data_IF_336893213138
#
_entry.id   IF_336893213138
#
_cell.length_a   1.000
_cell.length_b   1.000
_cell.length_c   1.000
_cell.angle_alpha   90.00
_cell.angle_beta   90.00
_cell.angle_gamma   90.00
#
_symmetry.space_group_name_H-M   'P 1'
#
loop_
_entity.id
_entity.type
_entity.pdbx_description
1 polymer ?
#
# COMPACT_ATOMS: atom_id res chain seq x y z
N UNK A 1 -18.59 -4.85 -27.78
CA UNK A 1 -16.68 -4.18 -28.46
C UNK A 1 -16.57 -3.85 -27.47
N UNK A 2 -15.40 -3.90 -26.12
CA UNK A 2 -15.18 -3.51 -25.10
C UNK A 2 -14.50 -2.26 -25.48
N UNK A 3 -15.43 -1.06 -25.07
CA UNK A 3 -14.95 -0.19 -24.72
C UNK A 3 -13.41 0.13 -24.55
N UNK A 4 -12.43 1.24 -25.20
CA UNK A 4 -11.37 1.11 -25.49
C UNK A 4 -11.36 1.65 -24.10
N UNK A 5 -10.45 1.22 -22.71
CA UNK A 5 -10.77 1.50 -21.74
C UNK A 5 -9.33 2.73 -21.59
N UNK A 6 -10.05 3.82 -21.38
CA UNK A 6 -9.31 4.93 -20.88
C UNK A 6 -7.99 4.39 -19.86
N UNK A 7 -8.28 3.09 -19.13
CA UNK A 7 -7.01 2.87 -18.39
C UNK A 7 -5.48 2.56 -18.53
N UNK A 8 -4.72 2.98 -18.33
CA UNK A 8 -3.44 3.21 -19.00
C UNK A 8 -2.56 2.06 -18.43
N UNK A 9 -3.13 1.43 -16.91
CA UNK A 9 -2.47 0.78 -16.05
C UNK A 9 -3.14 -0.77 -16.47
N UNK A 10 -4.28 -0.71 -16.88
CA UNK A 10 -4.85 -2.49 -16.86
C UNK A 10 -4.23 -2.98 -17.78
N UNK A 11 -3.49 -2.60 -19.04
CA UNK A 11 -2.59 -3.21 -20.22
C UNK A 11 -1.58 -4.50 -19.35
N UNK A 12 -1.10 -3.20 -18.35
CA UNK A 12 0.29 -3.80 -17.72
C UNK A 12 0.24 -4.95 -17.11
N UNK A 13 -1.09 -4.85 -15.96
CA UNK A 13 -1.65 -5.85 -15.28
C UNK A 13 -2.19 -7.19 -15.59
N UNK A 14 -2.92 -7.59 -17.42
CA UNK A 14 -3.05 -8.03 -17.73
C UNK A 14 -2.01 -9.13 -18.48
N UNK A 15 -0.61 -8.12 -18.47
CA UNK A 15 0.54 -8.43 -18.92
C UNK A 15 1.16 -9.46 -17.86
N UNK A 16 0.88 -9.22 -16.70
CA UNK A 16 1.72 -9.56 -15.48
C UNK A 16 0.39 -10.88 -15.61
N UNK A 17 -0.43 -11.06 -15.41
CA UNK A 17 -1.33 -12.13 -15.38
C UNK A 17 -1.40 -12.92 -16.10
N UNK A 18 -0.67 -12.64 -17.29
CA UNK A 18 0.14 -14.07 -18.77
C UNK A 18 1.78 -14.13 -18.26
N UNK A 19 1.94 -13.54 -17.47
CA UNK A 19 3.50 -14.05 -16.65
C UNK A 19 2.84 -14.88 -15.52
N UNK A 20 1.60 -15.22 -15.73
CA UNK A 20 1.75 -16.33 -13.80
C UNK A 20 1.55 -15.42 -12.68
N UNK A 21 1.58 -13.63 -12.54
CA UNK A 21 1.67 -13.14 -11.66
C UNK A 21 0.27 -13.15 -10.81
N UNK A 22 0.41 -12.63 -9.41
CA UNK A 22 -0.44 -12.30 -8.55
C UNK A 22 -1.03 -11.35 -8.32
N UNK A 23 -1.48 -10.97 -9.40
CA UNK A 23 -2.48 -9.24 -9.42
C UNK A 23 -3.76 -9.25 -9.15
N UNK A 24 -4.15 -10.60 -7.99
CA UNK A 24 -5.38 -10.29 -7.79
C UNK A 24 -5.63 -9.49 -6.35
N UNK A 25 -6.53 -7.82 -5.69
CA UNK A 25 -6.82 -7.42 -5.25
C UNK A 25 -7.14 -9.11 -3.78
N UNK A 26 -7.26 -8.53 -2.51
CA UNK A 26 -7.63 -9.35 -1.45
C UNK A 26 -9.08 -8.63 -0.34
N UNK A 27 -10.09 -8.47 -0.49
CA UNK A 27 -10.28 -7.80 1.08
C UNK A 27 -10.93 -8.81 1.65
N UNK A 28 -10.63 -8.96 3.28
CA UNK A 28 -11.70 -9.56 4.08
C UNK A 28 -12.33 -8.87 5.08
N UNK A 29 -13.40 -9.44 5.01
CA UNK A 29 -14.47 -9.19 6.18
C UNK A 29 -14.66 -10.01 7.08
N UNK A 30 -14.03 -9.83 8.67
CA UNK A 30 -14.53 -10.05 9.96
C UNK A 30 -16.04 -10.00 10.27
N UNK A 31 -17.14 -10.98 10.31
CA UNK A 31 -18.42 -10.33 10.39
C UNK A 31 -18.63 -9.86 12.21
N UNK A 32 -19.25 -9.40 12.87
CA UNK A 32 -19.51 -9.39 14.14
C UNK A 32 -19.56 -10.31 15.29
N UNK A 33 -18.42 -10.48 16.17
CA UNK A 33 -18.77 -12.06 16.41
C UNK A 33 -17.61 -13.12 15.84
N UNK A 34 -17.07 -13.01 14.55
CA UNK A 34 -16.64 -13.77 14.33
C UNK A 34 -14.76 -13.69 14.03
N UNK A 35 -13.94 -14.34 13.83
CA UNK A 35 -12.27 -14.68 14.63
C UNK A 35 -11.87 -14.51 12.83
N UNK A 36 -12.95 -15.42 11.82
CA UNK A 36 -12.01 -15.40 10.52
C UNK A 36 -12.08 -14.47 9.58
N UNK A 37 -11.56 -13.98 8.46
CA UNK A 37 -12.23 -13.54 7.09
C UNK A 37 -12.95 -14.03 6.36
N UNK A 38 -13.96 -13.45 5.77
CA UNK A 38 -14.66 -14.33 4.48
C UNK A 38 -13.80 -13.48 3.66
N UNK A 39 -12.76 -13.88 2.89
CA UNK A 39 -11.55 -13.14 1.51
C UNK A 39 -12.53 -13.49 0.49
N UNK A 40 -12.51 -11.89 -0.24
CA UNK A 40 -13.00 -11.93 -1.74
C UNK A 40 -11.92 -11.15 -2.60
N UNK A 41 -11.93 -11.99 -3.91
CA UNK A 41 -10.73 -11.38 -4.73
C UNK A 41 -11.38 -10.59 -5.92
N UNK A 42 -11.15 -9.60 -5.96
CA UNK A 42 -11.31 -8.76 -7.24
C UNK A 42 -9.48 -8.58 -8.55
N UNK A 43 -10.28 -8.55 -9.84
CA UNK A 43 -8.82 -8.33 -10.70
C UNK A 43 -8.66 -6.92 -10.33
N UNK A 44 -7.24 -6.78 -10.60
CA UNK A 44 -6.63 -5.31 -10.20
C UNK A 44 -6.74 -4.64 -11.66
N UNK A 45 -7.25 -5.40 -12.48
CA UNK A 45 -6.99 -5.13 -13.76
C UNK A 45 -8.86 -4.25 -14.46
N UNK A 46 -9.65 -4.64 -13.05
CA UNK A 46 -11.14 -3.82 -12.82
C UNK A 46 -11.19 -2.78 -12.32
N UNK A 47 -10.38 -2.43 -10.67
CA UNK A 47 -10.50 -1.82 -10.04
C UNK A 47 -9.05 -1.48 -9.11
N UNK A 48 -9.04 -0.72 -8.52
CA UNK A 48 -7.48 -0.18 -7.57
C UNK A 48 -8.08 -1.00 -6.09
N UNK A 49 -7.34 -0.43 -5.28
CA UNK A 49 -7.74 -0.65 -4.23
C UNK A 49 -9.04 0.33 -3.55
N UNK A 50 -9.14 1.45 -3.96
CA UNK A 50 -10.39 2.20 -3.15
C UNK A 50 -11.70 2.14 -4.07
N UNK A 51 -11.78 1.75 -5.56
CA UNK A 51 -12.43 1.45 -5.97
C UNK A 51 -13.07 0.28 -5.67
N UNK A 52 -12.25 -1.01 -5.35
CA UNK A 52 -12.75 -2.36 -5.02
C UNK A 52 -13.58 -2.06 -3.80
N UNK A 53 -13.16 -1.35 -2.75
CA UNK A 53 -13.72 -1.46 -1.59
C UNK A 53 -14.98 -0.94 -1.70
N UNK A 54 -15.35 0.46 -2.40
CA UNK A 54 -15.85 0.88 -3.11
C UNK A 54 -17.42 0.04 -3.81
N UNK A 55 -17.16 -0.77 -4.59
CA UNK A 55 -17.97 -1.38 -4.97
C UNK A 55 -18.33 -2.56 -4.32
N UNK A 56 -17.57 -3.24 -3.38
CA UNK A 56 -18.19 -3.94 -2.52
C UNK A 56 -18.74 -3.55 -1.23
N UNK A 57 -19.25 -2.81 -0.82
CA UNK A 57 -19.36 -1.94 0.02
C UNK A 57 -21.27 -1.76 -0.91
N UNK A 58 -21.01 -1.10 -1.95
CA UNK A 58 -22.28 -0.69 -2.89
C UNK A 58 -22.76 -1.73 -3.10
N UNK A 59 -22.34 -2.95 -3.50
CA UNK A 59 -22.86 -4.39 -3.52
C UNK A 59 -23.45 -4.84 -2.42
N UNK A 60 -23.23 -4.76 -1.55
CA UNK A 60 -24.03 -4.63 0.18
C UNK A 60 -24.68 -3.79 0.36
N UNK A 61 -25.27 -2.76 -0.56
CA UNK A 61 -26.18 -1.95 -0.34
C UNK A 61 -25.93 -0.44 0.57
N UNK A 62 -24.33 -0.71 0.75
CA UNK A 62 -24.06 0.71 0.97
C UNK A 62 -23.82 2.04 0.04
N UNK A 63 -24.70 3.24 0.69
CA UNK A 63 -24.39 4.51 0.19
C UNK A 63 -23.53 5.40 -0.11
N UNK A 64 -22.28 4.96 -1.41
CA UNK A 64 -20.85 5.82 -1.20
C UNK A 64 -21.06 6.40 -2.54
N UNK A 65 -21.14 8.00 -2.18
CA UNK A 65 -21.68 8.94 -3.35
C UNK A 65 -20.59 9.29 -3.99
N UNK A 66 -19.01 9.87 -3.61
CA UNK A 66 -17.68 9.65 -3.37
C UNK A 66 -16.97 9.34 -3.33
N UNK A 67 -16.16 9.02 -3.85
CA UNK A 67 -14.61 8.31 -3.82
C UNK A 67 -13.91 9.40 -3.05
N UNK A 68 -12.63 8.95 -2.55
CA UNK A 68 -11.77 10.11 -1.87
C UNK A 68 -10.40 10.39 -3.39
N UNK A 69 -10.68 11.66 -3.12
CA UNK A 69 -10.23 12.44 -4.25
C UNK A 69 -8.23 12.79 -3.92
N UNK A 70 -7.89 13.23 -5.12
CA UNK A 70 -6.44 13.50 -4.64
C UNK A 70 -6.33 14.56 -3.74
N UNK A 71 -5.22 14.88 -2.61
CA UNK A 71 -5.17 16.02 -1.95
C UNK A 71 -3.90 16.91 -2.18
N UNK A 72 -3.32 16.35 -3.45
CA UNK A 72 -2.05 17.13 -3.80
C UNK A 72 -2.73 18.18 -4.57
N UNK A 73 -2.07 19.39 -4.04
CA UNK A 73 -2.27 20.75 -5.54
C UNK A 73 -1.67 20.29 -6.70
N UNK A 74 -0.63 19.31 -6.95
CA UNK A 74 0.17 19.23 -8.53
C UNK A 74 -0.94 18.89 -9.30
N UNK A 75 -0.94 19.11 -10.68
CA UNK A 75 -1.42 18.48 -11.65
C UNK A 75 -0.67 17.87 -12.45
N UNK A 76 -1.28 17.13 -13.35
CA UNK A 76 -0.47 16.10 -14.47
C UNK A 76 0.35 17.18 -15.27
N UNK A 77 1.53 16.78 -15.35
CA UNK A 77 2.45 17.64 -16.30
C UNK A 77 3.43 17.08 -17.19
N UNK A 78 3.48 17.10 -18.15
CA UNK A 78 4.70 16.57 -19.27
C UNK A 78 5.97 16.58 -18.68
N UNK A 79 5.73 17.98 -17.91
CA UNK A 79 7.55 18.20 -17.11
C UNK A 79 7.78 17.26 -15.94
N UNK A 80 6.38 16.85 -15.43
CA UNK A 80 6.45 15.69 -14.43
C UNK A 80 7.58 14.86 -14.90
N UNK A 81 7.35 14.17 -15.99
CA UNK A 81 8.21 12.94 -16.56
C UNK A 81 9.38 13.54 -16.28
N UNK A 82 9.96 14.58 -17.18
CA UNK A 82 11.59 15.31 -17.39
C UNK A 82 12.20 15.20 -16.09
N UNK A 83 11.47 16.16 -15.02
CA UNK A 83 11.91 16.51 -13.76
C UNK A 83 11.92 15.07 -12.98
N UNK A 84 11.69 13.78 -13.03
CA UNK A 84 11.45 13.02 -12.48
C UNK A 84 12.54 11.64 -12.58
N UNK A 85 13.13 12.13 -14.09
CA UNK A 85 14.07 11.34 -14.92
C UNK A 85 15.32 10.79 -13.56
N UNK A 86 16.07 11.93 -13.37
CA UNK A 86 17.27 11.53 -12.01
C UNK A 86 16.98 10.31 -11.56
N UNK A 87 15.60 10.33 -11.03
CA UNK A 87 15.37 8.77 -10.18
C UNK A 87 15.72 7.49 -10.37
N UNK A 88 15.34 7.58 -12.14
CA UNK A 88 15.55 6.11 -13.01
C UNK A 88 16.66 5.94 -13.50
N UNK A 89 17.53 6.91 -12.71
CA UNK A 89 19.61 6.76 -13.19
C UNK A 89 20.36 6.69 -12.00
N UNK A 90 19.72 6.68 -11.26
CA UNK A 90 20.51 6.68 -9.11
C UNK A 90 20.54 4.92 -9.44
N UNK A 91 21.75 4.49 -8.79
CA UNK A 91 22.04 3.17 -8.82
C UNK A 91 21.16 2.44 -7.45
N UNK A 92 21.20 1.81 -7.75
CA UNK A 92 20.16 0.62 -6.95
C UNK A 92 20.69 -0.41 -5.88
N UNK A 93 20.34 -0.11 -4.50
CA UNK A 93 21.17 -0.65 -3.72
C UNK A 93 20.00 -1.34 -2.97
N UNK A 94 19.74 -2.89 -3.63
CA UNK A 94 18.78 -3.91 -3.39
C UNK A 94 18.95 -4.29 -1.43
N UNK A 95 17.55 -4.02 -0.80
CA UNK A 95 17.69 -5.01 0.16
C UNK A 95 17.50 -6.12 -0.23
N UNK A 96 18.26 -7.26 0.27
CA UNK A 96 18.06 -8.24 0.21
C UNK A 96 17.06 -9.61 1.20
N UNK A 97 16.21 -10.47 0.31
CA UNK A 97 15.94 -11.40 1.45
C UNK A 97 16.71 -12.27 2.56
N UNK A 98 17.08 -12.39 3.64
CA UNK A 98 17.58 -13.85 3.84
C UNK A 98 16.89 -14.84 2.89
N UNK A 99 17.35 -16.08 3.02
CA UNK A 99 16.49 -17.29 2.83
C UNK A 99 15.07 -17.68 3.36
N UNK A 100 14.18 -17.32 3.51
CA UNK A 100 13.04 -17.98 4.70
C UNK A 100 12.68 -19.34 4.10
N UNK A 101 11.94 -19.60 5.29
CA UNK A 101 11.11 -20.94 5.47
C UNK A 101 10.28 -20.93 4.20
N UNK A 102 9.42 -22.24 3.38
CA UNK A 102 8.75 -22.26 2.35
C UNK A 102 9.41 -21.67 0.94
N UNK A 103 10.50 -20.89 1.12
CA UNK A 103 10.92 -20.47 -0.05
C UNK A 103 10.41 -20.92 -1.32
N UNK A 104 9.66 -21.07 -2.30
CA UNK A 104 9.55 -21.65 -3.56
C UNK A 104 10.57 -20.86 -4.93
N UNK A 105 11.41 -21.48 -5.31
CA UNK A 105 11.87 -20.42 -6.48
C UNK A 105 10.87 -20.91 -7.58
N UNK A 106 10.67 -20.27 -8.94
CA UNK A 106 10.03 -20.43 -10.09
C UNK A 106 8.41 -21.22 -9.67
N UNK A 107 7.64 -20.58 -8.69
CA UNK A 107 6.20 -20.13 -8.73
C UNK A 107 5.45 -20.07 -9.85
N UNK A 108 4.24 -21.09 -9.93
CA UNK A 108 3.37 -21.00 -11.61
C UNK A 108 1.94 -20.76 -10.71
N UNK A 109 0.89 -20.74 -11.80
CA UNK A 109 -0.32 -19.86 -11.12
C UNK A 109 -0.88 -21.19 -10.42
N UNK A 110 -0.80 -22.66 -10.81
CA UNK A 110 -1.14 -24.02 -9.74
C UNK A 110 -0.38 -24.26 -8.57
N UNK A 111 -0.04 -22.86 -8.13
CA UNK A 111 0.88 -23.05 -6.62
C UNK A 111 -0.53 -21.83 -5.54
N UNK A 112 0.21 -22.30 -4.45
CA UNK A 112 -1.03 -22.23 -3.46
C UNK A 112 -1.02 -20.60 -3.56
N UNK A 113 -2.35 -19.62 -3.32
CA UNK A 113 -2.15 -18.46 -3.29
C UNK A 113 -1.57 -17.76 -2.21
N UNK A 114 -0.40 -16.56 -2.59
CA UNK A 114 -0.17 -15.84 -1.44
C UNK A 114 -0.51 -15.92 -0.20
N UNK A 115 0.49 -16.28 0.68
CA UNK A 115 0.37 -16.33 3.08
C UNK A 115 -0.34 -15.15 3.04
N UNK A 116 -1.27 -14.73 3.47
CA UNK A 116 -1.98 -13.85 4.55
C UNK A 116 -1.81 -13.61 5.38
N UNK A 117 -1.46 -12.60 6.31
CA UNK A 117 -1.14 -12.38 7.93
C UNK A 117 -2.21 -10.98 8.06
N UNK A 118 -2.82 -10.67 9.15
CA UNK A 118 -4.00 -9.44 9.39
C UNK A 118 -3.83 -9.40 10.68
N UNK A 119 -4.41 -8.24 10.48
CA UNK A 119 -4.87 -7.75 12.42
C UNK A 119 -5.47 -6.53 12.27
N UNK A 120 -6.62 -6.35 13.25
CA UNK A 120 -7.74 -5.38 13.77
C UNK A 120 -7.31 -4.68 14.54
N UNK A 121 -7.30 -3.26 14.61
CA UNK A 121 -7.11 -3.17 16.55
C UNK A 121 -8.52 -2.37 16.53
N UNK A 122 -8.44 -2.44 17.87
CA UNK A 122 -10.09 -2.27 18.43
C UNK A 122 -9.91 -0.44 18.08
N UNK A 123 -10.74 0.29 18.82
CA UNK A 123 -11.64 1.51 18.81
C UNK A 123 -10.62 2.70 19.41
N UNK A 124 -10.31 1.90 20.46
CA UNK A 124 -9.30 2.69 21.57
C UNK A 124 -8.09 2.92 20.95
N UNK A 125 -7.53 1.54 20.20
CA UNK A 125 -5.92 1.71 20.02
C UNK A 125 -5.71 2.22 18.71
N UNK A 126 -7.03 2.12 17.66
CA UNK A 126 -7.07 2.94 16.75
C UNK A 126 -7.26 4.05 16.66
N UNK A 127 -7.37 5.08 17.41
CA UNK A 127 -7.91 6.07 17.90
C UNK A 127 -6.73 6.98 18.91
N UNK A 128 -6.18 6.26 19.73
CA UNK A 128 -4.66 5.99 19.79
C UNK A 128 -3.34 6.49 19.18
N UNK A 129 -3.54 5.38 18.30
CA UNK A 129 -2.65 5.67 16.56
C UNK A 129 -2.98 7.07 15.62
N UNK A 130 -4.07 7.41 15.88
CA UNK A 130 -4.10 8.53 15.28
C UNK A 130 -4.04 9.72 15.96
N UNK A 131 -4.12 9.59 17.56
CA UNK A 131 -3.43 11.13 18.48
C UNK A 131 -2.17 11.17 18.61
N UNK A 132 -1.37 9.39 18.12
CA UNK A 132 0.25 10.19 18.33
C UNK A 132 0.76 10.17 17.55
N UNK A 133 -0.21 9.76 15.70
CA UNK A 133 0.47 10.16 14.59
C UNK A 133 0.27 12.18 14.36
N UNK A 134 -1.02 12.15 14.96
CA UNK A 134 -1.39 14.31 15.05
C UNK A 134 -0.56 14.79 16.06
N UNK A 135 -0.27 14.35 17.05
CA UNK A 135 1.10 14.77 17.96
C UNK A 135 2.29 15.09 17.09
N UNK A 136 2.84 14.15 16.40
CA UNK A 136 3.58 14.05 15.86
C UNK A 136 3.76 15.21 14.61
N UNK A 137 2.90 15.15 14.00
CA UNK A 137 2.59 16.13 13.31
C UNK A 137 2.99 15.15 11.65
N UNK A 138 2.46 13.83 11.68
CA UNK A 138 2.65 13.03 10.81
C UNK A 138 1.40 12.15 10.05
N UNK A 139 1.25 11.90 9.13
CA UNK A 139 0.21 10.77 8.82
C UNK A 139 0.57 9.23 8.93
N UNK A 140 -0.53 8.44 8.95
CA UNK A 140 -0.78 7.42 9.75
C UNK A 140 -0.25 6.23 8.86
N UNK A 141 -0.14 7.18 7.17
CA UNK A 141 0.94 6.04 6.15
C UNK A 141 2.65 5.77 6.61
N UNK A 142 3.06 7.14 7.24
CA UNK A 142 4.50 7.40 7.56
C UNK A 142 4.81 6.62 8.90
N UNK A 143 3.70 6.68 9.35
CA UNK A 143 3.49 5.77 10.95
C UNK A 143 3.64 4.66 10.73
N UNK A 144 3.12 3.93 9.64
CA UNK A 144 2.81 2.21 9.44
C UNK A 144 4.09 1.90 8.75
N UNK A 145 4.37 2.68 8.00
CA UNK A 145 5.84 1.84 6.88
C UNK A 145 6.76 2.17 7.74
N UNK A 146 7.07 3.12 9.01
CA UNK A 146 8.13 3.13 9.33
C UNK A 146 8.27 1.47 10.51
N UNK A 147 7.47 1.66 11.24
CA UNK A 147 7.18 0.23 11.83
C UNK A 147 7.12 -1.05 11.06
N UNK A 148 6.65 -0.92 9.88
CA UNK A 148 6.75 -2.44 9.46
C UNK A 148 7.94 -2.37 8.78
N UNK A 149 9.07 -1.74 8.46
CA UNK A 149 10.31 -1.32 8.06
C UNK A 149 11.00 -2.39 8.93
N UNK A 150 10.84 -1.34 10.20
CA UNK A 150 11.65 -1.80 11.74
C UNK A 150 11.28 -3.46 11.81
N UNK A 151 10.08 -4.10 11.71
CA UNK A 151 9.26 -5.63 11.43
C UNK A 151 9.94 -6.31 10.67
N UNK A 152 10.23 -5.86 9.60
CA UNK A 152 10.46 -6.94 8.52
C UNK A 152 12.57 -6.85 8.40
N UNK A 153 12.76 -5.51 8.96
CA UNK A 153 14.46 -5.59 9.37
C UNK A 153 15.21 -6.97 9.35
N UNK A 154 14.74 -7.86 10.51
CA UNK A 154 15.62 -9.09 10.74
C UNK A 154 15.28 -10.34 9.69
N UNK A 155 14.92 -9.98 8.71
CA UNK A 155 14.84 -10.95 7.71
C UNK A 155 15.11 -10.76 6.13
N UNK A 156 16.07 -9.05 6.51
CA UNK A 156 16.86 -8.93 5.38
C UNK A 156 18.44 -9.64 5.62
N UNK A 157 19.29 -9.61 4.81
CA UNK A 157 20.47 -10.00 4.65
C UNK A 157 21.32 -9.06 5.57
N UNK A 158 21.15 -7.96 4.96
CA UNK A 158 21.55 -6.51 5.77
C UNK A 158 20.85 -5.57 6.26
N UNK A 159 20.54 -5.89 7.61
CA UNK A 159 19.69 -4.99 8.45
C UNK A 159 19.98 -3.47 8.53
N UNK A 160 21.19 -2.94 7.82
CA UNK A 160 21.52 -1.61 7.21
C UNK A 160 20.90 -1.36 6.12
N UNK A 161 20.44 -2.30 5.45
CA UNK A 161 20.09 -1.83 4.30
C UNK A 161 18.90 -0.63 3.81
N UNK A 162 19.14 -0.02 3.12
CA UNK A 162 17.67 0.89 2.54
C UNK A 162 16.96 -0.19 2.05
N UNK A 163 15.73 0.17 2.60
CA UNK A 163 14.59 -0.49 1.94
C UNK A 163 13.73 0.28 1.60
N UNK A 164 13.12 0.22 0.39
CA UNK A 164 12.50 0.94 -0.74
C UNK A 164 11.26 0.44 -1.02
N UNK A 165 9.99 1.33 -0.85
CA UNK A 165 8.68 1.19 -0.51
C UNK A 165 8.34 1.46 -2.17
N UNK A 166 7.10 0.93 -2.38
CA UNK A 166 6.67 2.05 -3.40
C UNK A 166 4.78 2.11 -2.70
N UNK A 167 4.54 3.25 -2.66
CA UNK A 167 3.41 3.12 -2.01
C UNK A 167 2.52 4.61 -3.29
N UNK A 168 1.23 3.74 -3.14
CA UNK A 168 0.32 4.07 -4.12
C UNK A 168 -0.22 5.91 -3.72
N UNK A 169 -0.50 6.25 -4.60
CA UNK A 169 -0.89 7.07 -4.85
C UNK A 169 -2.58 7.88 -5.21
N UNK A 170 -3.33 7.93 -4.48
CA UNK A 170 -4.75 8.09 -5.67
C UNK A 170 -4.79 9.18 -6.42
N UNK A 171 -5.43 9.14 -8.19
CA UNK A 171 -5.00 10.36 -8.88
C UNK A 171 -6.83 10.80 -9.03
N UNK A 172 -7.77 10.58 -8.61
CA UNK A 172 -8.98 10.86 -8.82
C UNK A 172 -9.15 12.07 -8.61
N UNK A 173 -9.94 12.56 -8.92
CA UNK A 173 -10.27 14.25 -9.36
C UNK A 173 -9.48 14.98 -10.05
N UNK A 174 -8.50 14.51 -10.63
CA UNK A 174 -7.35 15.19 -11.66
C UNK A 174 -7.54 14.51 -12.86
N UNK A 175 -7.93 12.60 -12.45
CA UNK A 175 -7.63 12.04 -13.72
C UNK A 175 -8.96 11.45 -13.92
N UNK A 176 -9.46 11.28 -14.91
CA UNK A 176 -11.02 10.47 -15.51
C UNK A 176 -10.59 9.24 -16.18
N UNK A 177 -11.27 8.38 -15.77
CA UNK A 177 -11.32 7.12 -16.64
C UNK A 177 -12.21 6.70 -17.06
N UNK A 178 -13.79 7.11 -16.81
CA UNK A 178 -15.10 7.55 -17.11
C UNK A 178 -15.78 6.58 -15.77
N UNK A 179 -15.10 5.24 -15.40
CA UNK A 179 -15.20 4.76 -14.18
C UNK A 179 -14.51 5.38 -13.10
N UNK A 180 -15.21 5.69 -11.77
CA UNK A 180 -14.60 5.96 -10.32
C UNK A 180 -14.12 4.86 -9.52
N UNK A 181 -14.50 3.66 -10.38
CA UNK A 181 -13.51 2.93 -9.65
C UNK A 181 -12.48 2.13 -10.50
N UNK A 182 -12.42 2.55 -11.63
CA UNK A 182 -11.33 2.09 -12.71
C UNK A 182 -9.56 2.39 -11.66
N UNK A 183 -8.86 2.01 -12.44
CA UNK A 183 -7.22 2.35 -11.57
C UNK A 183 -6.72 3.80 -11.90
N UNK A 184 -7.31 4.56 -10.95
CA UNK A 184 -6.88 5.58 -10.71
C UNK A 184 -5.96 6.14 -9.14
N UNK A 185 -4.75 4.77 -9.96
CA UNK A 185 -3.88 4.87 -8.54
C UNK A 185 -2.46 4.60 -9.32
N UNK A 186 -1.61 5.88 -8.91
CA UNK A 186 0.04 6.13 -9.30
C UNK A 186 0.50 5.71 -8.34
N UNK A 187 2.15 6.34 -8.14
CA UNK A 187 2.93 5.89 -6.97
C UNK A 187 3.92 7.02 -6.68
N UNK A 188 4.59 6.43 -5.94
CA UNK A 188 5.97 7.60 -5.44
C UNK A 188 6.54 6.05 -5.13
N UNK A 189 7.95 6.38 -4.77
CA UNK A 189 8.82 5.59 -4.35
C UNK A 189 9.82 6.10 -3.59
N UNK A 190 9.69 5.81 -2.15
CA UNK A 190 10.23 5.75 -0.97
C UNK A 190 11.45 4.96 -0.36
N UNK A 191 12.57 5.34 0.22
CA UNK A 191 13.60 4.69 0.82
C UNK A 191 13.48 4.46 2.15
N UNK A 192 13.29 3.78 3.15
CA UNK A 192 13.43 3.93 4.79
C UNK A 192 15.38 3.70 4.92
N UNK A 193 16.16 4.48 5.69
CA UNK A 193 17.13 4.12 6.14
C UNK A 193 16.87 3.32 7.88
N UNK A 194 17.44 2.71 8.70
CA UNK A 194 17.66 1.88 9.69
C UNK A 194 17.31 3.18 10.92
N UNK A 195 18.39 4.10 10.91
CA UNK A 195 18.03 5.17 12.13
C UNK A 195 16.94 6.34 11.59
N UNK A 196 16.16 6.21 10.21
CA UNK A 196 15.19 7.85 10.05
C UNK A 196 14.48 7.31 11.34
N UNK A 197 13.90 8.19 11.55
CA UNK A 197 12.95 8.48 12.29
C UNK A 197 11.10 8.75 11.42
N UNK A 198 10.00 7.81 12.04
CA UNK A 198 8.77 8.80 11.61
C UNK A 198 8.89 9.80 10.80
N UNK A 199 9.11 11.55 11.14
CA UNK A 199 8.98 11.73 10.63
C UNK A 199 10.05 12.04 9.75
N UNK A 200 11.17 11.78 9.21
CA UNK A 200 11.63 11.58 8.17
C UNK A 200 11.67 10.73 7.15
N UNK A 201 10.67 9.49 7.35
CA UNK A 201 9.81 8.94 6.63
C UNK A 201 8.45 9.68 6.01
N UNK A 202 7.76 10.37 6.91
CA UNK A 202 6.98 11.40 6.20
C UNK A 202 7.32 12.67 5.55
N UNK A 203 8.90 13.02 6.53
CA UNK A 203 9.13 14.27 4.80
C UNK A 203 9.67 13.85 3.37
N UNK A 204 10.47 12.20 3.46
CA UNK A 204 10.21 12.08 2.25
C UNK A 204 9.39 11.26 1.33
N UNK A 205 8.39 11.01 2.01
CA UNK A 205 7.09 10.72 1.28
C UNK A 205 6.64 12.16 0.99
N UNK A 206 6.31 13.11 1.67
CA UNK A 206 5.88 14.31 1.01
C UNK A 206 6.46 15.11 0.18
N UNK A 207 8.14 14.52 0.19
CA UNK A 207 8.96 15.55 -0.84
C UNK A 207 8.94 14.93 -2.17
N UNK A 208 8.58 13.58 -2.26
CA UNK A 208 8.85 12.86 -3.32
C UNK A 208 7.30 13.36 -4.47
N UNK A 209 6.13 13.81 -3.43
CA UNK A 209 4.98 13.96 -3.97
C UNK A 209 5.11 15.32 -4.17
N UNK A 210 5.36 15.90 -3.59
CA UNK A 210 6.06 17.72 -4.04
C UNK A 210 6.85 18.09 -5.29
N UNK A 211 7.88 16.74 -5.33
CA UNK A 211 8.25 16.72 -6.57
C UNK A 211 7.84 16.43 -7.91
N UNK A 212 6.38 15.78 -8.12
CA UNK A 212 5.59 14.84 -8.53
C UNK A 212 5.48 13.73 -9.16
N UNK A 213 6.29 13.15 -8.20
CA UNK A 213 7.04 11.49 -8.54
C UNK A 213 5.61 10.93 -9.68
N UNK A 214 4.72 10.87 -8.79
CA UNK A 214 3.32 10.44 -9.06
C UNK A 214 2.84 10.69 -10.16
N UNK A 215 2.82 11.77 -10.58
CA UNK A 215 2.52 12.42 -12.13
C UNK A 215 3.43 11.72 -13.20
N UNK A 216 4.46 11.56 -12.78
CA UNK A 216 5.69 11.36 -13.67
C UNK A 216 5.62 9.96 -13.75
N UNK A 217 5.17 9.33 -12.75
CA UNK A 217 4.66 7.75 -13.12
C UNK A 217 3.26 7.50 -13.80
N UNK A 218 2.75 8.50 -13.30
CA UNK A 218 1.51 8.32 -14.08
C UNK A 218 1.71 8.42 -16.18
N UNK A 219 1.98 9.54 -16.26
CA UNK A 219 2.45 9.65 -17.34
C UNK A 219 3.38 8.59 -18.22
N UNK A 220 4.36 8.15 -17.46
CA UNK A 220 5.23 6.92 -17.81
C UNK A 220 3.87 5.89 -18.66
N UNK A 221 3.02 5.67 -17.60
CA UNK A 221 1.71 4.99 -17.63
C UNK A 221 0.92 5.46 -18.96
N UNK A 222 0.77 6.31 -19.21
CA UNK A 222 0.27 6.98 -20.82
C UNK A 222 1.08 6.84 -21.55
N UNK A 223 1.96 6.82 -21.54
CA UNK A 223 2.73 7.03 -22.68
C UNK A 223 3.06 5.34 -22.82
N UNK A 224 3.12 4.40 -21.97
CA UNK A 224 3.43 3.06 -22.04
C UNK A 224 2.20 2.36 -23.18
N UNK A 225 0.61 2.76 -22.76
CA UNK A 225 -0.51 2.16 -23.11
C UNK A 225 0.16 2.10 -24.81
N UNK A 226 0.67 3.05 -25.73
CA UNK A 226 0.71 2.65 -27.09
C UNK A 226 2.13 1.40 -27.27
N UNK A 227 2.62 1.03 -26.08
CA UNK A 227 3.82 -0.10 -26.11
C UNK A 227 2.85 -1.54 -26.93
N UNK A 228 2.89 -1.85 -27.80
CA UNK A 228 2.77 -3.58 -27.96
C UNK A 228 2.46 -4.58 -26.45
N UNK A 229 1.34 -5.18 -26.73
CA UNK A 229 1.31 -6.46 -25.46
C UNK A 229 2.64 -6.92 -25.09
N UNK A 230 3.10 -7.76 -26.34
CA UNK A 230 4.48 -8.38 -25.63
C UNK A 230 5.61 -7.48 -25.81
N UNK A 231 5.68 -6.51 -25.67
CA UNK A 231 6.90 -5.78 -25.34
C UNK A 231 6.41 -5.71 -23.66
N UNK A 232 5.02 -5.11 -23.43
CA UNK A 232 4.85 -4.96 -21.99
C UNK A 232 5.80 -6.28 -21.64
N UNK A 233 4.62 -7.33 -21.69
CA UNK A 233 5.35 -8.97 -21.26
C UNK A 233 6.83 -9.00 -20.71
N UNK A 234 7.66 -8.59 -22.21
CA UNK A 234 8.72 -8.53 -22.17
C UNK A 234 9.50 -8.06 -21.14
N UNK A 235 9.14 -6.88 -20.98
CA UNK A 235 9.60 -5.81 -19.84
C UNK A 235 9.51 -6.23 -18.68
N UNK A 236 8.20 -6.83 -18.37
CA UNK A 236 7.69 -7.29 -16.79
C UNK A 236 8.26 -9.07 -16.57
N UNK A 237 9.16 -9.69 -17.34
CA UNK A 237 9.80 -10.61 -17.83
C UNK A 237 11.13 -10.52 -17.45
N UNK A 238 11.85 -9.12 -17.93
CA UNK A 238 12.94 -9.23 -18.05
C UNK A 238 12.94 -8.55 -16.20
N UNK A 239 12.10 -7.68 -15.79
CA UNK A 239 11.84 -6.85 -14.62
C UNK A 239 11.91 -8.03 -13.78
N UNK A 240 11.96 -9.11 -13.86
CA UNK A 240 12.16 -10.41 -12.87
C UNK A 240 13.63 -9.81 -11.92
N UNK A 241 14.30 -8.91 -12.93
CA UNK A 241 16.22 -8.45 -12.39
C UNK A 241 15.48 -7.33 -11.34
N UNK A 242 14.40 -6.59 -11.25
CA UNK A 242 13.94 -5.22 -10.79
C UNK A 242 13.26 -5.30 -9.24
N UNK A 243 13.50 -6.55 -8.32
CA UNK A 243 13.06 -6.83 -7.16
C UNK A 243 13.86 -5.92 -6.67
N UNK A 244 14.87 -5.29 -7.39
CA UNK A 244 15.67 -4.15 -6.82
C UNK A 244 14.96 -2.62 -6.69
N UNK A 245 13.86 -2.56 -7.21
CA UNK A 245 13.38 -1.43 -7.48
C UNK A 245 12.50 -0.84 -5.79
N UNK A 246 11.93 -1.83 -5.58
CA UNK A 246 10.75 -2.02 -3.97
C UNK A 246 11.05 -3.53 -3.22
N UNK A 247 11.28 -3.80 -2.45
CA UNK A 247 11.02 -4.45 -1.85
C UNK A 247 9.85 -4.74 -1.11
N UNK A 248 8.81 -3.88 -1.27
CA UNK A 248 7.52 -4.02 -1.50
C UNK A 248 6.23 -2.88 -1.44
N UNK A 249 5.39 -3.19 -1.91
CA UNK A 249 4.09 -2.31 -1.30
C UNK A 249 3.38 -1.80 -0.03
N UNK A 250 3.19 -0.50 -0.08
CA UNK A 250 2.57 -0.15 1.22
C UNK A 250 1.01 0.35 1.00
N UNK A 251 -0.21 -0.15 0.98
CA UNK A 251 -1.27 0.62 0.22
C UNK A 251 -2.64 1.17 1.39
N UNK A 252 -2.46 2.07 1.87
CA UNK A 252 -3.72 2.91 2.82
C UNK A 252 -4.72 3.36 1.66
N UNK A 253 -5.76 2.36 2.01
CA UNK A 253 -7.45 3.07 1.26
C UNK A 253 -8.11 4.21 1.66
N UNK A 254 -7.15 4.55 3.18
CA UNK A 254 -7.89 5.58 3.88
C UNK A 254 -8.90 5.29 5.00
N UNK A 255 -9.76 6.45 5.38
CA UNK A 255 -10.71 6.45 6.35
C UNK A 255 -12.10 6.02 5.64
N UNK A 256 -12.91 4.57 5.72
CA UNK A 256 -14.46 4.44 5.04
C UNK A 256 -15.19 4.50 6.81
N UNK A 257 -16.13 5.49 6.29
CA UNK A 257 -17.39 5.30 7.43
C UNK A 257 -16.68 6.08 9.04
N UNK A 258 -16.09 7.36 9.09
CA UNK A 258 -15.45 7.89 10.22
C UNK A 258 -16.90 8.16 10.97
N UNK A 259 -17.94 8.44 10.37
CA UNK A 259 -18.74 8.90 11.31
C UNK A 259 -20.22 7.31 11.59
N UNK A 260 -19.93 5.97 11.33
CA UNK A 260 -20.87 4.63 11.45
C UNK A 260 -22.37 4.89 10.35
N UNK A 261 -21.96 6.06 9.02
CA UNK A 261 -23.66 5.71 8.35
C UNK A 261 -23.72 5.16 7.79
N UNK A 262 -22.93 3.76 7.69
CA UNK A 262 -22.97 2.61 6.94
C UNK A 262 -23.80 1.62 7.88
N UNK A 263 -24.82 1.47 7.59
CA UNK A 263 -25.56 0.75 9.32
C UNK A 263 -25.92 -0.76 8.44
N UNK A 264 -25.50 -0.69 6.96
CA UNK A 264 -25.82 -2.46 6.66
C UNK A 264 -25.44 -3.29 7.25
N UNK A 265 -26.02 -4.17 7.69
CA UNK A 265 -25.83 -5.87 8.72
C UNK A 265 -24.58 -6.23 7.69
N UNK A 266 -24.53 -6.08 6.37
CA UNK A 266 -23.69 -7.03 5.49
C UNK A 266 -22.72 -6.15 5.10
N UNK A 267 -22.60 -4.99 5.66
CA UNK A 267 -21.19 -3.81 5.92
C UNK A 267 -20.56 -4.01 7.15
N UNK A 268 -21.55 -4.40 8.33
CA UNK A 268 -20.77 -4.42 9.38
C UNK A 268 -19.52 -5.33 9.87
N UNK A 269 -18.58 -5.33 10.71
CA UNK A 269 -17.35 -6.18 10.60
C UNK A 269 -15.96 -5.06 10.56
N UNK A 270 -15.06 -5.85 10.81
CA UNK A 270 -13.67 -5.33 10.45
C UNK A 270 -13.51 -5.55 9.03
N UNK A 271 -13.11 -5.13 8.21
CA UNK A 271 -12.59 -4.82 6.88
C UNK A 271 -10.96 -5.30 6.79
N UNK A 272 -10.70 -5.65 5.96
CA UNK A 272 -9.39 -6.15 5.61
C UNK A 272 -8.71 -5.46 4.40
N UNK A 273 -7.71 -5.39 3.89
CA UNK A 273 -7.31 -5.11 2.17
C UNK A 273 -5.98 -5.85 2.12
N UNK A 274 -5.82 -6.73 1.40
CA UNK A 274 -4.55 -7.18 0.88
C UNK A 274 -4.42 -6.69 -0.46
N UNK A 275 -3.09 -5.94 -0.69
CA UNK A 275 -2.68 -5.49 -2.41
C UNK A 275 -1.97 -6.78 -2.69
N UNK A 276 -2.07 -6.79 -4.13
CA UNK A 276 -1.50 -7.81 -5.35
C UNK A 276 0.16 -7.69 -4.43
N UNK A 277 0.85 -8.73 -4.97
CA UNK A 277 2.17 -9.04 -5.26
C UNK A 277 2.54 -9.52 -5.89
N UNK A 278 3.78 -9.02 -6.28
CA UNK A 278 4.64 -9.07 -8.03
C UNK A 278 5.81 -10.17 -7.45
N UNK A 279 6.59 -10.47 -9.00
CA UNK A 279 8.13 -11.14 -8.23
C UNK A 279 8.92 -9.80 -8.13
N UNK A 280 8.38 -8.92 -8.66
CA UNK A 280 9.03 -7.63 -8.69
C UNK A 280 8.80 -6.71 -6.89
N UNK A 281 8.19 -7.32 -6.69
CA UNK A 281 7.52 -6.55 -5.34
C UNK A 281 6.91 -7.97 -4.57
N UNK A 282 7.50 -8.58 -3.87
CA UNK A 282 7.50 -9.62 -3.22
C UNK A 282 6.10 -9.91 -2.13
N UNK A 283 6.29 -8.65 -1.40
CA UNK A 283 5.85 -7.74 0.01
C UNK A 283 4.25 -6.97 -0.47
N UNK A 284 3.40 -7.45 0.08
CA UNK A 284 2.44 -6.24 -0.33
C UNK A 284 1.88 -6.58 1.41
N UNK A 285 1.45 -4.72 1.52
CA UNK A 285 0.79 -4.16 3.04
C UNK A 285 -0.09 -3.67 2.57
N UNK A 286 -1.04 -4.27 3.18
CA UNK A 286 -2.29 -2.97 3.10
C UNK A 286 -2.62 -2.70 4.68
N UNK A 287 -3.60 -1.49 4.95
CA UNK A 287 -4.35 -0.90 5.75
C UNK A 287 -5.68 -0.60 5.73
N UNK A 288 -6.78 -0.29 6.06
CA UNK A 288 -8.12 0.72 5.75
C UNK A 288 -8.51 1.15 6.68
N UNK A 289 -8.97 1.71 7.21
CA UNK A 289 -9.75 2.59 8.51
C UNK A 289 -11.48 2.24 8.61
N UNK A 290 -12.28 1.23 8.86
CA UNK A 290 -13.32 0.90 8.48
C UNK A 290 -14.20 1.06 10.03
N UNK A 291 -14.85 1.88 10.17
CA UNK A 291 -15.91 2.69 11.47
C UNK A 291 -14.77 2.71 12.67
N UNK A 292 -13.97 3.39 12.35
CA UNK A 292 -13.03 3.90 13.49
C UNK A 292 -11.97 3.18 13.83
N UNK A 293 -11.73 1.31 13.37
CA UNK A 293 -11.00 0.58 13.59
C UNK A 293 -9.98 0.23 12.37
N UNK A 294 -9.01 0.43 12.38
CA UNK A 294 -7.46 0.53 11.96
C UNK A 294 -7.54 -1.39 11.34
N UNK A 295 -7.17 -1.01 10.03
CA UNK A 295 -6.71 -2.94 10.34
C UNK A 295 -5.32 -2.57 9.41
N UNK A 296 -4.64 -3.73 9.40
CA UNK A 296 -3.13 -4.32 9.07
C UNK A 296 -3.58 -5.31 7.78
N UNK A 297 -2.39 -5.37 7.35
CA UNK A 297 -2.37 -7.17 6.54
C UNK A 297 -1.28 -7.17 5.96
N UNK A 298 -0.65 -7.77 5.85
CA UNK A 298 0.69 -8.58 5.25
C UNK A 298 0.13 -9.71 4.28
N UNK A 299 0.51 -9.71 3.01
CA UNK A 299 0.81 -10.71 1.83
C UNK A 299 2.07 -10.92 1.24
N UNK A 300 2.42 -12.59 0.90
CA UNK A 300 3.90 -12.71 0.84
C UNK A 300 3.63 -13.69 -0.36
N UNK A 301 4.59 -12.88 -1.31
CA UNK A 301 4.50 -13.81 -2.76
C UNK A 301 5.22 -15.33 -2.67
N UNK A 302 4.37 -16.57 -3.21
CA UNK A 302 5.07 -17.37 -2.96
C UNK A 302 7.00 -17.61 -3.51
N UNK A 303 7.33 -17.10 -4.13
CA UNK A 303 8.76 -17.20 -4.25
C UNK A 303 9.84 -16.89 -2.81
N UNK A 304 9.23 -15.83 -2.24
CA UNK A 304 9.61 -15.29 -1.06
C UNK A 304 9.03 -16.84 0.42
N UNK A 305 8.06 -16.55 0.45
CA UNK A 305 7.57 -17.96 1.01
C UNK A 305 6.23 -18.28 1.11
N UNK A 306 6.05 -19.79 1.13
CA UNK A 306 4.20 -20.09 1.11
C UNK A 306 4.14 -20.83 2.77
N UNK A 307 4.65 -20.65 3.65
CA UNK A 307 4.78 -20.75 5.18
C UNK A 307 3.98 -19.41 5.71
N UNK A 308 2.59 -19.25 6.21
CA UNK A 308 1.90 -18.68 6.70
C UNK A 308 2.18 -18.00 7.92
N UNK A 309 3.34 -19.02 8.22
CA UNK A 309 3.37 -18.50 9.70
C UNK A 309 4.58 -17.03 9.49
N UNK A 310 5.48 -16.94 8.47
CA UNK A 310 6.35 -15.71 7.70
C UNK A 310 5.20 -14.51 8.22
N UNK A 311 4.16 -14.54 7.22
CA UNK A 311 3.54 -12.95 7.79
C UNK A 311 2.97 -12.76 8.68
N UNK A 312 2.57 -14.50 9.27
CA UNK A 312 1.85 -13.88 10.70
C UNK A 312 3.43 -13.26 11.84
N UNK A 313 4.32 -13.44 11.72
CA UNK A 313 5.02 -13.36 12.45
C UNK A 313 5.35 -12.06 12.17
N UNK A 314 5.55 -11.97 10.76
CA UNK A 314 6.10 -9.62 10.40
C UNK A 314 4.85 -9.07 11.10
N UNK A 315 3.07 -9.34 10.95
CA UNK A 315 2.40 -8.90 11.53
C UNK A 315 2.24 -8.23 13.16
N UNK A 316 2.87 -9.55 13.57
CA UNK A 316 3.50 -9.63 15.23
C UNK A 316 4.46 -8.50 15.34
N UNK A 317 5.38 -8.65 14.63
CA UNK A 317 6.46 -7.87 15.44
C UNK A 317 6.40 -5.88 14.76
N UNK A 318 5.38 -5.95 13.50
CA UNK A 318 5.04 -4.46 13.35
C UNK A 318 3.80 -4.50 14.30
N UNK A 319 2.78 -5.23 15.29
CA UNK A 319 2.48 -4.62 15.73
C UNK A 319 2.87 -4.12 17.44
N UNK A 320 3.96 -5.16 17.58
CA UNK A 320 4.77 -4.43 18.65
C UNK A 320 5.59 -3.65 18.49
N UNK A 321 5.68 -3.18 17.00
CA UNK A 321 6.82 -1.84 16.87
C UNK A 321 6.02 -0.24 17.18
N UNK A 322 4.68 -0.80 16.75
CA UNK A 322 3.53 0.12 17.02
C UNK A 322 3.51 0.17 18.28
N UNK A 323 3.43 -0.52 19.31
CA UNK A 323 3.07 -0.49 20.47
C UNK A 323 4.41 0.45 21.59
N UNK A 324 5.00 -0.20 21.19
CA UNK A 324 6.30 0.55 21.38
C UNK A 324 6.60 1.82 21.56
N UNK A 325 6.44 2.39 20.10
CA UNK A 325 6.44 4.02 19.76
C UNK A 325 5.12 4.46 20.28
N UNK A 326 3.92 3.99 20.78
CA UNK A 326 2.90 4.46 21.57
C UNK A 326 3.07 4.55 23.24
N UNK A 327 3.74 3.46 23.95
CA UNK A 327 3.55 3.53 25.02
C UNK A 327 5.24 4.94 25.33
N UNK A 328 5.69 5.05 24.34
CA UNK A 328 7.13 6.35 24.79
C UNK A 328 6.07 7.91 24.56
N UNK A 329 5.40 7.70 23.59
CA UNK A 329 4.71 8.91 23.49
C UNK A 329 3.94 9.40 24.57
N UNK A 330 3.51 8.39 25.37
CA UNK A 330 2.69 8.44 26.41
C UNK A 330 3.65 8.86 27.79
N UNK A 331 4.68 8.53 27.63
CA UNK A 331 5.31 8.63 29.03
C UNK A 331 5.73 9.60 29.08
N UNK A 332 6.51 10.74 27.89
CA UNK A 332 6.87 11.86 27.68
C UNK A 332 6.25 12.60 28.64
N UNK A 333 6.44 13.55 29.83
CA UNK A 333 5.50 14.50 30.34
C UNK A 333 4.99 15.61 29.22
N UNK A 334 4.02 15.91 29.45
CA UNK A 334 3.48 16.99 28.91
C UNK A 334 4.25 18.12 28.92
N UNK A 335 4.87 18.60 27.60
CA UNK A 335 5.65 20.07 27.97
C UNK A 335 4.23 21.01 27.81
N UNK A 336 4.39 22.09 29.60
CA UNK A 336 3.54 23.01 29.82
C UNK A 336 3.72 23.83 28.46
N UNK A 337 2.89 24.56 27.93
CA UNK A 337 3.37 25.56 26.72
C UNK A 337 4.32 26.95 27.67
N UNK A 338 5.04 27.35 27.01
CA UNK A 338 5.98 28.22 28.22
C UNK A 338 4.96 29.47 27.52
N UNK A 339 4.41 30.05 28.49
CA UNK A 339 3.80 31.47 28.79
C UNK A 339 4.65 32.49 27.45
N UNK A 340 3.67 32.64 26.74
CA UNK A 340 4.18 33.89 25.74
C UNK A 340 4.18 35.09 26.57
N UNK A 341 5.58 35.59 26.84
CA UNK A 341 6.24 36.94 27.21
C UNK A 341 5.61 37.82 26.01
N UNK A 342 4.63 38.62 26.46
CA UNK A 342 3.88 39.74 25.29
C UNK A 342 4.80 41.07 26.00
N UNK A 343 5.31 41.27 25.18
CA UNK A 343 6.37 42.42 25.06
C UNK A 343 6.09 43.47 24.31
#
# INVERSE_FOLDING_TARGET
>A
MPSSSSDPIGPWFIAAEALGEYIGIRFGRVAPGDNTPEWIFLRHTDVDGIGGMADLLRRRGAEIPRLPQIKHPSAPSAFSLLRSMPKYLRPRHPARWRPLEGERRNSTHSDPPPAVAWHIFDEPESTQIRRVCRKAGVTINSFLVKHLTKAIRPSLEDESSVVPWMIPVNVRGKVDLGRDTANHTSYVGVRVRSYETVRDVHRNIYEALGRGEHWANWQAYQFSRFLPFRVKKSMLAQGKATSEWYLGGFSNLGDWDPESRITRPECQGGWLFAPPVLRCQLLGAGCVTFQNRLSLTLQVHPELSVNPEVPAAWVQNWIKEIEIDLASVLSEPVAHPHPRLVA
#
